data_IF_804027769885
#
_entry.id   IF_804027769885
#
_cell.length_a   1.000
_cell.length_b   1.000
_cell.length_c   1.000
_cell.angle_alpha   90.00
_cell.angle_beta   90.00
_cell.angle_gamma   90.00
#
_symmetry.space_group_name_H-M   'P 1'
#
loop_
_entity.id
_entity.type
_entity.pdbx_description
1 polymer ?
#
# COMPACT_ATOMS: atom_id res chain seq x y z
N UNK A 1 -7.33 -3.65 -13.07
CA UNK A 1 -7.23 -3.39 -11.62
C UNK A 1 -7.20 -1.76 -11.36
N UNK A 2 -7.99 -1.74 -10.40
CA UNK A 2 -8.65 -0.20 -9.77
C UNK A 2 -7.74 -0.03 -8.57
N UNK A 3 -6.89 0.88 -7.83
CA UNK A 3 -6.12 1.17 -6.93
C UNK A 3 -6.07 2.59 -7.03
N UNK A 4 -5.22 2.92 -6.26
CA UNK A 4 -4.83 4.33 -5.78
C UNK A 4 -3.15 4.20 -5.58
N UNK A 5 -2.14 5.05 -6.00
CA UNK A 5 -0.98 5.44 -5.91
C UNK A 5 -0.67 6.29 -4.52
N UNK A 6 0.64 5.38 -3.85
CA UNK A 6 0.68 6.07 -2.41
C UNK A 6 2.18 6.37 -2.48
N UNK A 7 2.72 7.95 -2.20
CA UNK A 7 3.78 8.38 -1.96
C UNK A 7 4.12 8.00 -0.58
N UNK A 8 5.27 7.07 -0.70
CA UNK A 8 5.56 6.89 1.30
C UNK A 8 6.18 8.10 1.61
N UNK A 9 6.03 8.54 2.78
CA UNK A 9 6.23 9.79 3.51
C UNK A 9 7.17 9.34 4.38
N UNK A 10 7.79 10.59 5.53
CA UNK A 10 8.30 10.30 6.57
C UNK A 10 8.21 9.58 8.05
N UNK A 11 8.30 8.53 8.13
CA UNK A 11 7.78 7.57 9.58
C UNK A 11 6.69 6.38 9.21
N UNK A 12 6.50 6.08 7.88
CA UNK A 12 5.42 5.64 6.86
C UNK A 12 5.76 3.86 7.55
N UNK A 13 4.84 3.26 7.86
CA UNK A 13 5.22 1.64 7.77
C UNK A 13 3.91 1.27 6.73
N UNK A 14 4.24 -0.20 5.89
CA UNK A 14 3.36 -0.80 5.12
C UNK A 14 1.88 -0.96 5.87
N UNK A 15 2.37 -1.27 6.80
CA UNK A 15 1.21 -1.67 7.72
C UNK A 15 -0.01 -0.48 7.90
N UNK A 16 0.72 0.54 8.00
CA UNK A 16 0.01 1.83 8.43
C UNK A 16 -0.37 2.24 7.64
N UNK A 17 -0.49 2.47 6.45
CA UNK A 17 -0.87 3.26 5.01
C UNK A 17 -1.90 2.12 4.85
N UNK A 18 -1.64 0.22 4.98
CA UNK A 18 -2.76 -0.48 4.44
C UNK A 18 -3.38 -0.33 5.27
N UNK A 19 -3.60 -0.22 7.32
CA UNK A 19 -4.93 0.20 7.79
C UNK A 19 -5.44 2.01 7.92
N UNK A 20 -4.67 2.66 7.09
CA UNK A 20 -5.43 4.11 6.65
C UNK A 20 -6.61 3.60 5.59
N UNK A 21 -6.07 3.17 4.58
CA UNK A 21 -6.87 2.26 3.82
C UNK A 21 -8.13 1.69 4.00
N UNK A 22 -7.79 0.80 5.12
CA UNK A 22 -8.93 -0.49 5.38
C UNK A 22 -9.71 1.02 6.23
N UNK A 23 -9.32 1.43 7.01
CA UNK A 23 -10.49 2.48 7.51
C UNK A 23 -11.06 3.62 6.68
N UNK A 24 -10.47 3.52 5.56
CA UNK A 24 -11.27 4.34 4.53
C UNK A 24 -12.33 3.53 3.20
N UNK A 25 -12.87 2.04 4.47
CA UNK A 25 -14.04 1.49 3.60
C UNK A 25 -12.95 0.25 2.80
N UNK A 26 -11.42 0.00 2.23
CA UNK A 26 -10.61 -0.06 1.23
C UNK A 26 -10.18 -1.51 1.75
N UNK A 27 -10.98 -3.00 1.53
CA UNK A 27 -10.75 -4.01 1.68
C UNK A 27 -9.67 -4.15 0.73
N UNK A 28 -8.21 -3.76 1.60
CA UNK A 28 -7.05 -4.60 0.95
C UNK A 28 -6.37 -5.18 1.75
N UNK A 29 -5.64 -6.15 1.72
CA UNK A 29 -4.04 -6.42 2.76
C UNK A 29 -2.80 -6.46 2.76
N UNK A 30 -1.81 -6.14 3.23
CA UNK A 30 -0.64 -6.29 3.25
C UNK A 30 -0.16 -7.00 1.84
N UNK A 31 -0.28 -8.12 2.06
CA UNK A 31 0.24 -9.23 1.31
C UNK A 31 -0.10 -9.26 -0.80
N UNK A 32 -1.79 -8.76 -0.38
CA UNK A 32 -2.19 -7.94 -1.27
C UNK A 32 -1.75 -6.64 -1.99
N UNK A 33 -0.93 -5.71 -1.55
CA UNK A 33 -0.02 -4.43 -2.04
C UNK A 33 1.07 -5.23 -2.04
N UNK A 34 1.67 -6.16 -1.35
CA UNK A 34 3.01 -7.16 -1.79
C UNK A 34 3.20 -7.83 -3.17
N UNK A 35 2.01 -8.30 -3.59
CA UNK A 35 1.68 -9.45 -4.68
C UNK A 35 1.28 -7.82 -5.76
N UNK A 36 0.83 -6.96 -5.92
CA UNK A 36 0.96 -5.92 -6.63
C UNK A 36 1.61 -5.05 -7.00
N UNK A 37 2.86 -4.99 -5.88
CA UNK A 37 4.51 -4.22 -5.77
C UNK A 37 5.21 -5.12 -6.03
N UNK A 38 5.63 -5.94 -7.40
CA UNK A 38 7.01 -7.18 -7.05
C UNK A 38 7.82 -6.04 -6.99
N UNK A 39 8.87 -6.56 -5.75
CA UNK A 39 10.30 -6.29 -5.56
C UNK A 39 10.24 -5.02 -4.10
N UNK A 40 8.68 -4.76 -3.91
CA UNK A 40 8.65 -4.28 -2.49
C UNK A 40 9.29 -4.61 -1.48
N UNK A 41 9.94 -4.26 -0.64
CA UNK A 41 10.37 -4.37 0.55
C UNK A 41 9.98 -3.89 2.06
N UNK A 42 8.41 -4.38 2.73
CA UNK A 42 7.91 -4.16 3.39
C UNK A 42 8.62 -3.39 4.58
N UNK A 43 9.95 -4.25 4.78
CA UNK A 43 10.57 -3.51 5.79
C UNK A 43 12.24 -2.25 4.81
N UNK A 44 12.09 -1.85 4.12
CA UNK A 44 12.83 -1.55 3.51
C UNK A 44 12.08 -0.73 2.52
N UNK A 45 10.93 0.51 2.92
CA UNK A 45 10.32 1.88 2.28
C UNK A 45 10.85 2.69 2.14
N UNK A 46 11.11 3.76 1.36
CA UNK A 46 12.07 4.70 1.26
C UNK A 46 11.02 5.47 1.28
N UNK A 47 11.42 7.01 1.36
CA UNK A 47 10.47 7.99 1.11
C UNK A 47 10.50 8.51 0.26
N UNK A 48 9.37 9.02 -0.54
CA UNK A 48 9.10 9.16 -2.01
C UNK A 48 8.46 7.63 -2.83
N UNK A 49 9.21 6.71 -2.74
CA UNK A 49 8.56 5.52 -3.03
C UNK A 49 7.59 5.68 -3.71
N UNK A 50 6.70 4.92 -4.72
CA UNK A 50 5.67 4.59 -5.26
C UNK A 50 5.37 3.57 -4.80
N UNK A 51 3.83 3.44 -4.18
CA UNK A 51 3.59 2.12 -3.54
C UNK A 51 1.77 2.10 -4.66
N UNK A 52 1.54 1.37 -5.44
CA UNK A 52 -0.04 0.67 -5.88
C UNK A 52 -0.23 0.10 -5.15
N UNK A 53 -1.62 0.83 -4.45
CA UNK A 53 -2.51 -0.11 -2.79
C UNK A 53 -3.94 -0.60 -4.11
N UNK A 54 -3.81 -2.12 -4.29
CA UNK A 54 -5.13 -2.49 -5.03
C UNK A 54 -6.64 -2.29 -3.90
N UNK A 55 -7.05 -1.72 -5.12
CA UNK A 55 -8.47 -1.78 -4.75
C UNK A 55 -9.49 -3.03 -5.13
N UNK A 56 -10.19 -3.95 -3.74
CA UNK A 56 -11.28 -4.29 -4.94
C UNK A 56 -12.17 -3.79 -5.68
N UNK A 57 -12.30 -4.52 -6.77
CA UNK A 57 -13.53 -3.89 -7.80
C UNK A 57 -14.59 -4.71 -7.69
N UNK A 58 -15.54 -4.18 -6.70
CA UNK A 58 -16.89 -4.36 -6.42
C UNK A 58 -17.64 -4.48 -7.61
#
# INVERSE_FOLDING_TARGET
>A
MKGYEYVVQPGDTLSAIVAAYRQNNIKVTVDQVLKANPGLDPNKLRVGQKIFIPAPSN
#
